data_IF_985217033418
#
_entry.id   IF_985217033418
#
_cell.length_a   1.000
_cell.length_b   1.000
_cell.length_c   1.000
_cell.angle_alpha   90.00
_cell.angle_beta   90.00
_cell.angle_gamma   90.00
#
_symmetry.space_group_name_H-M   'P 1'
#
loop_
_entity.id
_entity.type
_entity.pdbx_description
1 polymer ?
#
# COMPACT_ATOMS: atom_id res chain seq x y z
N UNK A 1 75.34 27.97 -59.47
CA UNK A 1 74.01 28.05 -58.78
C UNK A 1 73.32 27.37 -58.32
N UNK A 2 73.67 26.46 -56.97
CA UNK A 2 73.02 25.70 -56.44
C UNK A 2 71.97 26.02 -56.09
N UNK A 3 70.70 25.40 -55.46
CA UNK A 3 69.82 24.74 -54.83
C UNK A 3 69.88 24.07 -53.70
N UNK A 4 69.94 23.90 -52.64
CA UNK A 4 70.08 22.86 -51.66
C UNK A 4 68.62 22.84 -51.31
N UNK A 5 68.33 21.73 -51.56
CA UNK A 5 66.77 20.76 -50.87
C UNK A 5 66.97 20.92 -49.27
N UNK A 6 66.33 21.22 -48.29
CA UNK A 6 66.45 20.73 -47.43
C UNK A 6 65.07 19.26 -46.98
N UNK A 7 65.30 18.24 -46.25
CA UNK A 7 64.48 17.35 -46.15
C UNK A 7 64.05 17.63 -45.07
N UNK A 8 63.34 18.16 -44.37
CA UNK A 8 62.65 18.10 -43.10
C UNK A 8 62.19 16.67 -42.70
N UNK A 9 62.63 16.19 -41.52
CA UNK A 9 61.95 14.58 -41.00
C UNK A 9 61.22 15.20 -39.74
N UNK A 10 59.90 14.55 -39.72
CA UNK A 10 58.75 15.05 -39.13
C UNK A 10 58.62 13.59 -38.13
N UNK A 11 59.22 14.09 -36.82
CA UNK A 11 59.07 12.91 -36.00
C UNK A 11 57.24 13.15 -35.23
N UNK A 12 56.65 11.88 -35.87
CA UNK A 12 55.44 11.49 -35.15
C UNK A 12 55.54 11.02 -33.63
N UNK A 13 55.27 11.96 -32.76
CA UNK A 13 55.39 11.11 -31.44
C UNK A 13 54.10 10.35 -30.86
N UNK A 14 53.83 9.50 -30.59
CA UNK A 14 52.43 8.65 -30.19
C UNK A 14 52.77 8.80 -28.96
N UNK A 15 51.48 9.88 -28.49
CA UNK A 15 51.18 9.89 -27.25
C UNK A 15 50.39 8.35 -27.39
N UNK A 16 50.77 7.67 -25.97
CA UNK A 16 49.90 6.52 -25.67
C UNK A 16 49.20 6.83 -24.30
N UNK A 17 47.47 7.04 -25.02
CA UNK A 17 46.89 7.07 -23.56
C UNK A 17 46.33 5.89 -22.73
N UNK A 18 46.85 6.17 -21.88
CA UNK A 18 46.55 4.80 -20.62
C UNK A 18 45.44 5.14 -20.31
N UNK A 19 44.22 4.44 -20.82
CA UNK A 19 43.13 3.98 -19.84
C UNK A 19 43.22 3.80 -18.84
N UNK A 20 43.51 5.05 -18.03
CA UNK A 20 42.89 4.38 -16.25
C UNK A 20 41.55 3.88 -16.81
N UNK A 21 41.42 2.61 -15.92
CA UNK A 21 40.16 1.58 -15.64
C UNK A 21 39.40 2.18 -14.38
N UNK A 22 38.49 2.79 -14.60
CA UNK A 22 37.56 3.64 -13.80
C UNK A 22 37.47 2.18 -12.57
N UNK A 23 38.04 3.18 -11.30
CA UNK A 23 38.42 2.06 -10.20
C UNK A 23 36.33 1.78 -9.89
N UNK A 24 36.11 0.30 -9.88
CA UNK A 24 34.46 -0.09 -9.30
C UNK A 24 33.75 0.88 -8.41
N UNK A 25 32.94 1.82 -8.66
CA UNK A 25 32.17 2.43 -7.93
C UNK A 25 31.87 1.97 -7.03
N UNK A 26 31.97 2.09 -5.20
CA UNK A 26 31.33 1.10 -4.50
C UNK A 26 30.40 1.03 -4.29
N UNK A 27 28.84 -0.04 -4.22
CA UNK A 27 27.91 0.24 -4.13
C UNK A 27 27.72 1.24 -2.62
N UNK A 28 26.59 2.02 -2.87
CA UNK A 28 26.16 2.64 -1.78
C UNK A 28 25.88 1.42 -0.45
N UNK A 29 26.35 1.60 1.08
CA UNK A 29 26.04 1.03 1.48
C UNK A 29 24.38 0.64 1.88
N UNK A 30 24.11 -0.33 1.87
CA UNK A 30 22.75 -0.78 1.75
C UNK A 30 21.79 0.00 2.70
N UNK A 31 21.24 0.79 2.62
CA UNK A 31 20.75 1.21 3.65
C UNK A 31 19.59 0.19 4.85
N UNK A 32 20.25 0.15 6.12
CA UNK A 32 19.51 -0.88 6.35
C UNK A 32 19.16 -0.16 8.15
N UNK A 33 18.03 -0.45 8.36
CA UNK A 33 16.91 -0.43 9.55
C UNK A 33 17.77 -1.01 10.86
N UNK A 34 18.64 -0.44 12.03
CA UNK A 34 18.91 -1.38 12.72
C UNK A 34 17.45 -0.72 14.11
N UNK A 35 17.05 -2.25 14.26
CA UNK A 35 16.06 -2.41 15.36
C UNK A 35 15.71 -3.13 16.35
N UNK A 36 15.80 -3.05 17.77
CA UNK A 36 15.62 -3.89 18.48
C UNK A 36 13.65 -4.44 18.87
N UNK A 37 13.67 -5.47 19.19
CA UNK A 37 12.49 -5.92 19.69
C UNK A 37 12.18 -6.67 21.14
N UNK A 38 11.02 -6.41 21.51
CA UNK A 38 10.52 -6.86 23.05
C UNK A 38 9.23 -7.20 22.79
N UNK A 39 8.70 -8.43 23.61
CA UNK A 39 7.13 -8.25 24.44
C UNK A 39 6.83 -8.00 25.56
N UNK A 40 6.02 -7.61 26.00
CA UNK A 40 5.60 -6.80 27.21
C UNK A 40 5.08 -8.26 27.88
N UNK A 41 4.98 -8.29 28.97
CA UNK A 41 3.80 -9.16 30.03
C UNK A 41 2.44 -9.28 29.19
N UNK A 42 1.95 -8.68 28.98
CA UNK A 42 0.62 -8.38 28.28
C UNK A 42 0.16 -8.98 26.91
N UNK A 43 1.65 -9.25 26.18
CA UNK A 43 1.62 -9.50 25.01
C UNK A 43 1.74 -8.43 23.72
N UNK A 44 1.65 -7.24 24.40
CA UNK A 44 2.15 -5.83 22.93
C UNK A 44 3.80 -6.22 22.53
N UNK A 45 3.65 -6.07 22.10
CA UNK A 45 5.17 -6.52 20.63
C UNK A 45 5.61 -4.65 20.41
N UNK A 46 7.18 -4.43 20.43
CA UNK A 46 7.30 -3.24 21.11
C UNK A 46 8.96 -3.23 20.00
N UNK A 47 8.71 -2.38 19.01
CA UNK A 47 10.01 -1.80 18.10
C UNK A 47 10.08 -1.10 18.33
N UNK A 48 11.81 -0.66 18.57
CA UNK A 48 12.61 0.42 18.46
C UNK A 48 13.51 0.72 17.57
N UNK A 49 13.57 1.66 16.91
CA UNK A 49 14.63 2.43 16.14
C UNK A 49 15.54 3.57 16.70
N UNK A 50 16.57 3.54 17.15
CA UNK A 50 16.93 5.05 17.61
C UNK A 50 17.58 5.35 16.49
N UNK A 51 17.28 6.71 16.16
CA UNK A 51 17.69 7.94 15.08
C UNK A 51 17.75 9.04 15.49
N UNK A 52 19.26 9.36 15.60
CA UNK A 52 19.09 11.18 16.16
C UNK A 52 19.63 11.89 15.12
N UNK A 53 19.31 11.12 13.85
CA UNK A 53 19.38 12.31 13.07
C UNK A 53 18.32 13.57 12.90
N UNK A 54 17.23 13.61 13.25
CA UNK A 54 17.12 14.76 13.65
C UNK A 54 15.80 14.97 15.25
N UNK A 55 15.72 15.92 15.89
CA UNK A 55 15.08 15.75 17.05
C UNK A 55 13.59 15.68 16.98
N UNK A 56 12.92 14.27 16.72
CA UNK A 56 11.83 14.32 16.33
C UNK A 56 11.67 12.49 17.13
N UNK A 57 10.38 12.27 17.30
CA UNK A 57 9.72 10.62 17.00
C UNK A 57 8.88 10.52 16.07
N UNK A 58 8.78 8.92 15.65
CA UNK A 58 7.49 8.74 14.97
C UNK A 58 7.46 7.34 16.28
N UNK A 59 5.76 7.39 16.41
CA UNK A 59 5.31 5.90 17.02
C UNK A 59 4.17 5.78 16.22
N UNK A 60 4.25 4.59 16.16
CA UNK A 60 3.21 3.58 15.04
C UNK A 60 2.30 2.58 16.41
N UNK A 61 0.79 2.52 16.36
CA UNK A 61 0.58 1.39 17.09
C UNK A 61 -0.19 0.76 15.53
N UNK A 62 0.26 -0.66 15.25
CA UNK A 62 -0.07 -1.35 14.42
C UNK A 62 -1.24 -2.34 14.91
N UNK A 63 -2.91 -2.55 15.09
CA UNK A 63 -3.55 -3.52 15.13
C UNK A 63 -3.61 -4.67 14.16
N UNK A 64 -3.90 -5.78 14.33
CA UNK A 64 -4.03 -7.14 13.44
C UNK A 64 -5.53 -7.10 13.34
N UNK A 65 -6.33 -6.21 12.80
CA UNK A 65 -7.69 -5.64 12.66
C UNK A 65 -7.99 -4.96 11.31
N UNK A 66 -8.57 -5.34 10.32
CA UNK A 66 -8.91 -4.79 8.68
C UNK A 66 -10.22 -5.57 8.77
N UNK A 67 -10.64 -4.70 7.30
CA UNK A 67 -12.33 -4.98 7.08
C UNK A 67 -12.38 -6.31 6.88
N UNK A 68 -11.27 -7.52 6.91
CA UNK A 68 -11.44 -8.95 6.44
C UNK A 68 -11.76 -9.32 7.80
N UNK A 69 -11.79 -9.01 9.26
CA UNK A 69 -12.14 -9.32 10.59
C UNK A 69 -13.67 -9.21 10.61
N UNK A 70 -14.72 -8.25 9.79
CA UNK A 70 -16.07 -7.95 9.35
C UNK A 70 -16.62 -9.09 9.11
N UNK A 71 -18.43 -9.27 9.53
CA UNK A 71 -19.21 -9.80 8.66
C UNK A 71 -20.09 -9.12 8.31
N UNK A 72 -20.33 -10.72 7.83
CA UNK A 72 -21.90 -9.68 6.51
C UNK A 72 -22.59 -9.19 7.40
N UNK A 73 -23.68 -8.13 7.09
CA UNK A 73 -24.49 -7.03 7.74
C UNK A 73 -23.55 -6.14 8.73
N UNK A 74 -21.96 -5.97 8.24
CA UNK A 74 -21.48 -5.57 9.82
C UNK A 74 -20.05 -4.99 8.78
N UNK A 75 -20.40 -4.47 7.57
CA UNK A 75 -19.22 -3.79 7.05
C UNK A 75 -18.86 -2.42 7.05
N UNK A 76 -17.63 -2.20 6.68
CA UNK A 76 -17.50 -0.79 7.32
C UNK A 76 -17.12 -0.42 8.77
N UNK A 77 -17.33 -1.66 9.26
CA UNK A 77 -16.96 -1.53 11.29
C UNK A 77 -15.34 -1.07 11.53
N UNK A 78 -14.05 -1.91 10.92
CA UNK A 78 -13.18 -1.50 10.88
C UNK A 78 -13.09 -0.15 10.54
N UNK A 79 -13.08 0.68 9.19
CA UNK A 79 -12.74 1.94 9.34
C UNK A 79 -14.15 3.10 10.55
N UNK A 80 -15.13 2.74 10.70
CA UNK A 80 -15.98 3.02 11.58
C UNK A 80 -14.84 3.50 13.14
N UNK A 81 -14.54 2.14 13.57
CA UNK A 81 -13.74 2.28 14.48
C UNK A 81 -12.53 2.99 14.54
N UNK A 82 -12.11 2.84 13.41
CA UNK A 82 -10.67 4.00 13.27
C UNK A 82 -10.95 5.26 13.64
N UNK A 83 -12.17 6.04 13.22
CA UNK A 83 -12.89 7.51 13.16
C UNK A 83 -13.04 7.16 14.88
N UNK A 84 -13.50 6.53 15.90
CA UNK A 84 -14.23 6.52 17.23
C UNK A 84 -12.86 6.47 17.72
N UNK A 85 -11.79 5.56 17.75
CA UNK A 85 -10.48 5.77 18.14
C UNK A 85 -9.95 7.13 18.43
N UNK A 86 -10.54 8.35 17.73
CA UNK A 86 -10.35 9.79 17.94
C UNK A 86 -11.34 10.29 18.79
N UNK A 87 -12.02 9.39 19.22
CA UNK A 87 -13.57 10.51 19.98
C UNK A 87 -12.97 10.18 21.63
N UNK A 88 -12.11 10.85 22.26
CA UNK A 88 -11.77 10.46 23.16
C UNK A 88 -11.65 9.68 24.19
N UNK A 89 -11.16 8.89 25.36
CA UNK A 89 -10.97 8.08 26.38
C UNK A 89 -11.21 8.61 27.71
N UNK A 90 -10.95 8.11 29.02
CA UNK A 90 -11.36 8.31 30.34
C UNK A 90 -10.83 9.80 30.44
N UNK A 91 -9.07 9.92 30.33
CA UNK A 91 -8.27 10.89 30.57
C UNK A 91 -8.31 11.58 29.17
N UNK A 92 -8.68 11.86 28.21
CA UNK A 92 -8.43 12.27 27.28
C UNK A 92 -9.80 12.68 26.77
N UNK A 93 -10.61 14.09 26.20
CA UNK A 93 -11.45 14.71 25.65
C UNK A 93 -11.81 14.67 23.96
N UNK A 94 -12.75 14.24 23.87
CA UNK A 94 -13.12 14.35 22.15
C UNK A 94 -12.74 15.25 21.50
N UNK A 95 -12.03 14.90 20.88
CA UNK A 95 -11.16 16.05 19.61
C UNK A 95 -9.49 16.56 20.38
N UNK A 96 -9.35 15.84 21.78
CA UNK A 96 -8.03 16.35 22.13
C UNK A 96 -6.90 15.84 22.23
N UNK A 97 -7.01 14.72 21.40
CA UNK A 97 -6.18 13.87 20.74
C UNK A 97 -5.64 14.86 20.24
N UNK A 98 -6.27 15.43 19.37
CA UNK A 98 -5.70 15.73 17.97
C UNK A 98 -5.38 17.62 18.21
N UNK A 99 -5.77 18.20 19.43
CA UNK A 99 -5.59 19.13 19.85
C UNK A 99 -3.83 18.97 20.67
N UNK A 100 -4.00 18.37 21.55
CA UNK A 100 -2.66 17.61 21.95
C UNK A 100 -1.11 17.65 21.22
N UNK A 101 -1.83 16.53 20.26
CA UNK A 101 -0.67 16.41 19.14
C UNK A 101 0.10 17.78 18.30
N UNK A 102 -1.05 18.35 17.82
CA UNK A 102 -0.94 19.80 16.80
C UNK A 102 -0.40 20.36 17.69
N UNK A 103 -0.86 20.83 19.09
CA UNK A 103 -0.59 22.34 19.48
C UNK A 103 1.03 22.05 20.18
N UNK A 104 1.57 20.62 20.46
CA UNK A 104 2.88 20.31 20.85
C UNK A 104 3.87 20.40 19.75
N UNK A 105 3.41 20.54 18.64
CA UNK A 105 4.15 20.63 17.04
C UNK A 105 4.50 19.02 16.20
N UNK A 106 2.91 18.37 16.78
CA UNK A 106 3.17 17.19 15.96
C UNK A 106 2.01 16.85 14.84
N UNK A 107 2.49 15.60 14.06
CA UNK A 107 0.81 15.16 13.25
C UNK A 107 0.41 13.85 13.58
N UNK A 108 -0.32 13.51 12.95
CA UNK A 108 -1.21 12.29 13.63
C UNK A 108 -2.27 12.06 12.29
N UNK A 109 -2.58 10.74 12.56
CA UNK A 109 -3.93 10.00 11.68
C UNK A 109 -3.48 8.67 12.00
N UNK A 110 -4.91 8.35 11.13
CA UNK A 110 -5.13 6.29 11.12
C UNK A 110 -5.04 6.34 9.77
N UNK A 111 -5.79 5.05 9.44
CA UNK A 111 -5.72 4.43 8.39
C UNK A 111 -6.16 3.04 8.89
N UNK A 112 -7.13 2.64 7.94
CA UNK A 112 -7.70 1.48 7.78
C UNK A 112 -7.49 0.59 6.42
N UNK A 113 -6.75 -1.06 6.56
CA UNK A 113 -7.26 -1.62 5.07
C UNK A 113 -7.68 -2.81 5.76
N UNK A 114 -7.66 -4.02 4.45
CA UNK A 114 -8.55 -5.23 4.52
C UNK A 114 -7.62 -5.97 5.79
N UNK A 115 -6.32 -5.43 6.09
CA UNK A 115 -5.46 -6.42 6.94
C UNK A 115 -5.28 -5.93 8.40
N UNK A 116 -4.51 -4.35 8.30
CA UNK A 116 -4.59 -3.75 9.36
C UNK A 116 -5.11 -2.56 9.31
N UNK A 117 -5.37 -2.28 10.82
CA UNK A 117 -6.01 -0.67 11.47
C UNK A 117 -4.45 -0.30 11.89
N UNK A 118 -3.51 1.06 11.44
CA UNK A 118 -2.54 1.66 12.00
C UNK A 118 -2.83 3.14 12.54
N UNK A 119 -2.45 3.41 13.63
CA UNK A 119 -2.71 4.67 14.29
C UNK A 119 -1.11 5.42 14.35
N UNK A 120 -0.69 6.17 13.65
CA UNK A 120 0.67 6.86 13.28
C UNK A 120 0.72 8.47 14.13
N UNK A 121 1.80 9.03 14.61
CA UNK A 121 1.79 10.26 14.87
C UNK A 121 3.58 10.43 14.78
N UNK A 122 3.70 11.68 14.68
CA UNK A 122 5.34 12.13 14.45
C UNK A 122 5.14 13.56 15.39
N UNK A 123 6.09 13.31 16.52
CA UNK A 123 6.25 14.76 17.51
C UNK A 123 7.38 15.26 17.61
N UNK A 124 8.08 16.44 18.17
CA UNK A 124 9.07 16.70 18.85
C UNK A 124 9.56 16.04 20.02
N UNK A 125 10.99 15.40 19.71
CA UNK A 125 11.68 14.22 20.81
C UNK A 125 11.05 14.48 22.12
N UNK A 126 11.01 15.29 22.68
CA UNK A 126 10.56 16.22 24.06
C UNK A 126 9.24 15.64 24.34
N UNK A 127 8.60 15.49 23.57
CA UNK A 127 6.74 14.94 23.57
C UNK A 127 6.66 13.62 23.25
N UNK A 128 7.88 12.26 23.72
CA UNK A 128 8.04 11.15 23.53
C UNK A 128 6.72 10.94 25.04
N UNK A 129 6.88 11.02 25.94
CA UNK A 129 5.64 10.64 26.86
C UNK A 129 4.38 10.93 26.76
N UNK A 130 4.09 12.33 25.90
CA UNK A 130 2.39 12.88 25.72
C UNK A 130 2.05 11.92 24.47
N UNK A 131 3.02 10.97 23.58
CA UNK A 131 2.51 10.23 22.65
C UNK A 131 2.06 8.79 23.16
N UNK A 132 3.10 8.28 24.71
CA UNK A 132 2.58 7.18 24.84
C UNK A 132 1.56 7.27 25.64
N UNK A 133 1.20 8.51 26.59
CA UNK A 133 0.18 8.31 27.33
C UNK A 133 -1.15 8.77 26.28
N UNK A 134 -1.19 9.39 25.33
CA UNK A 134 -2.55 9.38 24.11
C UNK A 134 -2.81 8.06 23.85
N UNK A 135 -1.75 7.24 23.45
CA UNK A 135 -2.14 5.91 23.15
C UNK A 135 -2.38 4.93 24.05
N UNK A 136 -1.93 4.77 24.97
CA UNK A 136 -1.91 3.48 25.89
C UNK A 136 -3.39 4.26 26.74
N UNK A 137 -3.90 5.56 26.82
CA UNK A 137 -5.22 5.53 27.60
C UNK A 137 -6.21 5.69 26.29
N UNK A 138 -6.19 5.59 25.01
CA UNK A 138 -7.20 5.45 23.92
C UNK A 138 -7.20 3.59 24.07
N UNK A 139 -5.96 2.75 23.82
CA UNK A 139 -5.58 1.72 23.99
C UNK A 139 -7.15 0.89 25.32
N UNK A 140 -6.55 1.45 26.60
CA UNK A 140 -7.03 0.84 27.65
C UNK A 140 -8.36 1.12 27.91
N UNK A 141 -8.81 2.55 27.52
CA UNK A 141 -10.50 3.55 28.28
C UNK A 141 -11.18 3.75 27.19
N UNK A 142 -10.67 3.71 25.96
CA UNK A 142 -11.73 4.27 25.25
C UNK A 142 -13.14 4.67 25.28
N UNK A 143 -13.78 5.59 24.98
CA UNK A 143 -15.37 6.26 25.42
C UNK A 143 -16.17 6.25 24.48
N UNK A 144 -16.79 4.56 24.58
CA UNK A 144 -17.85 4.36 22.97
C UNK A 144 -19.00 5.14 23.87
N UNK A 145 -19.83 5.88 23.15
CA UNK A 145 -20.99 6.09 23.91
C UNK A 145 -22.03 6.57 22.16
N UNK A 146 -23.48 6.30 22.52
CA UNK A 146 -24.05 6.58 21.48
C UNK A 146 -24.02 8.05 20.92
N UNK A 147 -23.72 8.70 21.33
CA UNK A 147 -23.89 9.91 20.88
C UNK A 147 -22.25 10.56 20.10
N UNK A 148 -21.08 9.66 19.97
CA UNK A 148 -19.99 9.74 19.81
C UNK A 148 -20.07 9.02 18.44
N UNK A 149 -21.05 7.14 18.39
CA UNK A 149 -21.06 6.76 17.08
C UNK A 149 -21.72 7.06 16.44
N UNK A 150 -23.04 8.08 16.87
CA UNK A 150 -24.13 8.65 15.97
C UNK A 150 -23.00 10.07 14.98
N UNK A 151 -22.19 10.12 15.80
CA UNK A 151 -21.44 11.50 15.01
C UNK A 151 -20.28 10.72 14.30
N UNK A 152 -19.63 9.67 14.54
CA UNK A 152 -19.14 9.13 13.46
C UNK A 152 -19.11 8.29 12.39
N UNK A 153 -20.81 7.77 12.64
CA UNK A 153 -21.39 7.21 11.47
C UNK A 153 -21.80 7.93 10.29
N UNK A 154 -22.06 9.28 10.57
CA UNK A 154 -22.33 10.50 9.96
C UNK A 154 -21.06 10.91 9.52
N UNK A 155 -19.96 10.50 9.53
CA UNK A 155 -18.90 10.74 9.37
C UNK A 155 -17.97 10.37 8.49
N UNK A 156 -18.46 8.56 8.30
CA UNK A 156 -18.00 7.52 7.75
C UNK A 156 -19.08 7.87 6.25
N UNK A 157 -20.48 7.86 6.92
CA UNK A 157 -21.26 8.08 5.40
C UNK A 157 -21.18 9.37 4.49
N UNK A 158 -20.80 10.66 5.19
CA UNK A 158 -20.89 11.61 4.46
C UNK A 158 -19.21 11.06 3.50
N UNK A 159 -18.11 10.67 3.83
CA UNK A 159 -16.88 10.46 3.47
C UNK A 159 -17.15 8.81 2.08
N UNK A 160 -18.22 7.71 2.32
CA UNK A 160 -18.55 7.46 2.00
C UNK A 160 -19.10 8.07 0.28
N UNK A 161 -20.16 8.86 0.65
CA UNK A 161 -20.80 9.90 -0.43
C UNK A 161 -19.70 10.68 -1.19
N UNK A 162 -18.58 11.33 -0.72
CA UNK A 162 -17.51 11.61 -1.22
C UNK A 162 -16.48 11.08 -1.90
N UNK A 163 -16.49 9.46 -1.42
CA UNK A 163 -15.00 9.04 -2.15
C UNK A 163 -15.73 7.69 -2.89
N UNK A 164 -16.70 7.27 -2.89
CA UNK A 164 -17.33 6.43 -3.61
C UNK A 164 -18.30 6.79 -4.34
N UNK A 165 -19.79 7.16 -3.63
CA UNK A 165 -21.11 7.41 -4.38
C UNK A 165 -20.73 8.72 -4.88
N UNK A 166 -20.10 9.76 -4.86
CA UNK A 166 -20.14 10.53 -5.95
C UNK A 166 -18.94 10.95 -7.03
N UNK A 167 -18.34 9.90 -6.67
CA UNK A 167 -16.63 9.67 -7.56
C UNK A 167 -17.40 9.03 -8.93
N UNK A 168 -16.43 9.19 -9.88
CA UNK A 168 -16.46 8.78 -11.42
C UNK A 168 -15.93 6.95 -10.73
N UNK A 169 -16.44 6.50 -11.29
CA UNK A 169 -16.31 5.11 -11.01
C UNK A 169 -15.89 4.53 -9.74
N UNK A 170 -16.49 5.09 -8.63
CA UNK A 170 -16.26 4.82 -7.48
C UNK A 170 -16.81 3.35 -7.15
N UNK A 171 -18.38 3.35 -7.75
CA UNK A 171 -19.23 2.38 -7.67
C UNK A 171 -18.59 0.61 -8.21
N UNK A 172 -17.79 1.53 -9.38
CA UNK A 172 -17.31 0.69 -10.04
C UNK A 172 -16.20 -0.34 -9.28
N UNK A 173 -15.48 0.61 -8.82
CA UNK A 173 -14.14 0.05 -7.93
C UNK A 173 -14.47 -0.70 -6.76
N UNK A 174 -15.65 -0.30 -6.24
CA UNK A 174 -16.16 -1.46 -4.86
C UNK A 174 -16.66 -2.86 -5.60
N UNK A 175 -17.42 -2.68 -6.83
CA UNK A 175 -17.89 -3.42 -7.29
C UNK A 175 -17.26 -4.84 -7.78
N UNK A 176 -15.55 -3.97 -8.36
CA UNK A 176 -14.67 -4.70 -8.89
C UNK A 176 -14.10 -5.87 -7.55
N UNK A 177 -14.19 -5.38 -6.48
CA UNK A 177 -13.84 -6.16 -5.50
C UNK A 177 -14.80 -7.22 -4.99
N UNK A 178 -16.16 -6.78 -5.05
CA UNK A 178 -17.22 -8.19 -5.04
C UNK A 178 -16.86 -9.31 -6.58
N UNK A 179 -16.61 -8.74 -7.39
CA UNK A 179 -16.37 -9.51 -8.58
C UNK A 179 -15.16 -10.43 -8.87
N UNK A 180 -13.65 -9.70 -8.03
CA UNK A 180 -12.60 -10.31 -7.74
C UNK A 180 -12.51 -11.70 -6.81
N UNK A 181 -12.61 -10.96 -5.70
CA UNK A 181 -12.89 -12.26 -4.15
C UNK A 181 -13.99 -12.81 -4.52
N UNK A 182 -14.02 -13.99 -4.25
CA UNK A 182 -14.68 -15.02 -3.89
C UNK A 182 -15.13 -15.22 -1.97
N UNK A 183 -14.15 -14.85 -1.00
CA UNK A 183 -14.24 -15.15 -0.03
C UNK A 183 -14.68 -13.58 0.77
N UNK A 184 -15.68 -13.83 1.55
CA UNK A 184 -16.10 -12.78 1.97
C UNK A 184 -15.56 -11.54 2.80
N UNK A 185 -14.17 -11.94 3.11
CA UNK A 185 -13.24 -11.46 4.14
C UNK A 185 -12.35 -10.16 2.89
N UNK A 186 -12.22 -10.68 1.88
CA UNK A 186 -12.06 -9.48 0.91
C UNK A 186 -12.73 -8.92 -0.13
N UNK A 187 -13.61 -9.57 -0.02
CA UNK A 187 -15.14 -9.08 -1.62
C UNK A 187 -15.60 -8.07 -0.85
N UNK A 188 -15.26 -7.60 0.37
CA UNK A 188 -16.47 -6.54 0.20
C UNK A 188 -15.47 -5.01 0.75
N UNK A 189 -16.12 -3.78 0.69
CA UNK A 189 -15.20 -2.42 0.93
C UNK A 189 -14.95 -2.32 1.87
N UNK A 190 -13.97 -1.32 2.25
CA UNK A 190 -12.95 -1.21 3.95
C UNK A 190 -14.16 -0.39 4.00
N UNK A 191 -14.49 0.29 3.68
CA UNK A 191 -15.79 1.92 3.84
C UNK A 191 -16.77 1.23 4.47
N UNK A 192 -17.46 -0.08 3.59
CA UNK A 192 -18.56 -0.49 3.93
C UNK A 192 -19.79 0.00 3.35
N UNK A 193 -21.04 -0.62 3.36
CA UNK A 193 -22.28 0.02 3.01
C UNK A 193 -22.90 0.82 4.03
N UNK A 194 -23.96 1.56 3.20
CA UNK A 194 -24.51 3.01 4.02
C UNK A 194 -25.96 1.96 4.98
N UNK A 195 -25.69 0.91 4.54
CA UNK A 195 -27.43 0.43 5.38
C UNK A 195 -26.72 -0.48 6.35
N UNK A 196 -25.70 -1.33 6.49
CA UNK A 196 -24.87 -1.86 7.20
C UNK A 196 -24.23 -0.65 8.17
N UNK A 197 -23.53 0.19 7.98
CA UNK A 197 -23.40 1.64 8.94
C UNK A 197 -24.52 2.20 9.49
N UNK A 198 -25.91 2.19 9.14
CA UNK A 198 -26.93 2.66 9.41
C UNK A 198 -27.29 1.49 10.84
N UNK A 199 -26.63 0.12 10.59
CA UNK A 199 -27.02 -0.91 11.53
C UNK A 199 -26.22 -1.59 12.61
N UNK A 200 -24.83 -0.51 12.69
CA UNK A 200 -23.87 -0.18 13.92
C UNK A 200 -25.03 0.14 15.31
N UNK A 201 -24.31 -0.74 16.33
CA UNK A 201 -24.84 -0.20 17.27
C UNK A 201 -23.48 -0.08 18.34
N UNK A 202 -23.94 0.45 19.56
CA UNK A 202 -22.42 0.59 20.63
C UNK A 202 -22.56 -0.67 21.04
N UNK A 203 -23.07 -1.75 21.47
CA UNK A 203 -22.71 -2.77 21.97
C UNK A 203 -21.89 -3.91 20.35
N UNK A 204 -22.33 -3.18 19.58
CA UNK A 204 -21.43 -4.09 17.59
C UNK A 204 -20.31 -3.43 18.07
N UNK A 205 -19.84 -2.48 18.18
CA UNK A 205 -18.40 -1.22 18.24
C UNK A 205 -18.24 -1.51 19.67
N UNK A 206 -18.70 -1.89 20.95
CA UNK A 206 -17.63 -2.35 22.18
C UNK A 206 -17.21 -3.51 22.00
N UNK A 207 -17.99 -4.84 21.55
CA UNK A 207 -17.15 -5.76 21.18
C UNK A 207 -16.28 -6.19 20.60
N UNK A 208 -16.34 -5.08 19.57
CA UNK A 208 -15.83 -4.96 18.41
C UNK A 208 -13.77 -4.73 19.12
N UNK A 209 -14.09 -3.47 19.72
CA UNK A 209 -12.99 -2.82 20.57
C UNK A 209 -12.15 -3.85 21.39
N UNK A 210 -13.27 -4.81 22.48
CA UNK A 210 -12.91 -5.97 23.18
C UNK A 210 -12.06 -6.63 22.50
N UNK A 211 -12.64 -7.14 21.57
CA UNK A 211 -11.89 -8.44 21.00
C UNK A 211 -10.81 -8.00 20.03
N UNK A 212 -10.98 -6.79 19.10
CA UNK A 212 -9.37 -6.41 18.61
C UNK A 212 -8.48 -5.68 18.78
N UNK A 213 -8.72 -4.40 20.23
CA UNK A 213 -8.01 -3.03 20.30
C UNK A 213 -7.14 -3.94 21.75
N UNK A 214 -6.61 -4.75 21.90
CA UNK A 214 -5.69 -5.09 22.73
C UNK A 214 -4.57 -5.30 22.87
N UNK A 215 -3.87 -5.54 23.71
CA UNK A 215 -2.10 -5.17 23.82
C UNK A 215 -1.36 -6.51 22.80
N UNK A 216 -2.25 -7.49 22.96
CA UNK A 216 -1.39 -8.75 22.39
C UNK A 216 -2.11 -8.99 20.90
N UNK A 217 -2.75 -7.97 20.62
CA UNK A 217 -3.08 -7.85 18.55
C UNK A 217 -2.81 -6.50 18.36
N UNK A 218 -2.09 -6.25 18.64
CA UNK A 218 -0.86 -4.54 18.80
C UNK A 218 1.00 -5.01 18.66
N UNK A 219 0.98 -3.70 17.98
CA UNK A 219 2.43 -3.73 17.33
C UNK A 219 2.84 -2.55 17.38
N UNK A 220 3.91 -2.16 18.56
CA UNK A 220 4.20 -0.28 19.09
C UNK A 220 5.37 -0.31 18.38
N UNK A 221 5.73 0.19 17.14
CA UNK A 221 6.99 0.78 16.41
C UNK A 221 7.21 2.20 17.07
N UNK A 222 8.52 2.38 17.60
CA UNK A 222 8.77 3.69 17.75
C UNK A 222 9.85 4.28 17.02
N UNK A 223 10.13 5.24 16.03
CA UNK A 223 11.64 5.41 15.67
C UNK A 223 11.71 6.64 15.76
N UNK A 224 13.24 7.33 16.15
CA UNK A 224 13.89 8.66 16.30
C UNK A 224 14.53 8.78 17.37
N UNK A 225 14.56 10.32 17.85
CA UNK A 225 15.70 10.21 18.80
C UNK A 225 15.18 10.53 20.58
N UNK A 226 15.68 9.10 21.17
CA UNK A 226 15.81 8.83 22.24
C UNK A 226 16.56 7.95 22.51
N UNK A 227 16.26 7.44 24.22
CA UNK A 227 17.80 6.27 24.00
C UNK A 227 16.47 4.50 24.47
N UNK A 228 16.74 3.50 24.11
CA UNK A 228 16.03 2.28 24.01
C UNK A 228 15.62 2.17 25.26
N UNK A 229 16.57 2.49 26.57
CA UNK A 229 15.95 1.73 27.47
C UNK A 229 15.10 3.03 28.58
N UNK A 230 15.20 3.82 27.78
CA UNK A 230 14.29 4.81 29.08
C UNK A 230 12.80 5.14 28.21
N UNK A 231 12.71 4.78 26.80
CA UNK A 231 11.79 4.94 26.36
C UNK A 231 10.81 3.22 26.66
N UNK A 232 11.71 2.43 26.76
CA UNK A 232 10.98 0.97 27.00
C UNK A 232 10.50 1.14 28.21
N UNK A 233 11.16 1.52 29.53
CA UNK A 233 10.50 2.24 30.84
C UNK A 233 9.53 2.79 30.74
N UNK A 234 9.49 3.78 29.87
CA UNK A 234 7.96 4.50 29.60
C UNK A 234 7.31 3.84 28.97
N UNK A 235 7.25 3.45 27.96
CA UNK A 235 6.49 1.88 27.49
C UNK A 235 6.07 0.96 28.69
N UNK A 236 6.71 0.41 29.12
CA UNK A 236 6.37 -0.52 30.50
C UNK A 236 5.06 0.58 31.26
N UNK A 237 5.85 1.67 31.69
CA UNK A 237 4.90 2.33 32.66
C UNK A 237 3.56 2.50 32.20
N UNK A 238 3.64 3.18 30.99
CA UNK A 238 2.22 3.10 30.16
C UNK A 238 1.00 2.20 29.81
N UNK A 239 1.58 0.79 29.33
CA UNK A 239 1.22 -0.05 28.41
C UNK A 239 0.97 -1.28 29.16
N UNK A 240 2.03 -1.60 30.47
CA UNK A 240 2.42 -3.23 30.80
C UNK A 240 0.96 -3.36 31.67
N UNK A 241 0.35 -2.63 32.31
CA UNK A 241 -0.89 -2.81 33.17
C UNK A 241 -2.21 -2.83 32.39
N UNK A 242 -2.41 -2.57 30.68
CA UNK A 242 -3.57 -2.60 30.26
C UNK A 242 -3.50 -4.01 30.02
N UNK A 243 -5.20 -4.96 29.87
CA UNK A 243 -4.96 -6.43 30.33
C UNK A 243 -4.90 -6.68 28.65
N UNK A 244 -4.36 -7.96 28.89
CA UNK A 244 -4.52 -9.11 27.43
C UNK A 244 -5.95 -9.62 27.62
N UNK A 245 -6.51 -9.41 26.53
CA UNK A 245 -7.61 -10.14 25.99
C UNK A 245 -7.08 -11.27 25.01
N UNK A 246 -8.29 -12.42 25.06
CA UNK A 246 -8.80 -13.34 24.63
C UNK A 246 -8.39 -13.12 22.87
N UNK A 247 -7.14 -14.21 22.44
CA UNK A 247 -6.76 -14.60 20.51
C UNK A 247 -8.07 -14.14 19.91
N UNK A 248 -8.32 -12.77 18.80
CA UNK A 248 -9.35 -12.79 17.86
C UNK A 248 -9.79 -14.14 17.37
N UNK A 249 -10.66 -14.35 16.90
CA UNK A 249 -10.80 -15.50 16.09
C UNK A 249 -10.22 -15.29 14.80
N UNK A 250 -9.32 -16.87 14.25
CA UNK A 250 -9.13 -16.81 13.10
C UNK A 250 -9.79 -16.84 11.80
N UNK A 251 -9.68 -15.52 11.28
CA UNK A 251 -10.51 -15.56 9.42
C UNK A 251 -10.09 -16.38 8.21
N UNK A 252 -10.90 -16.58 7.44
CA UNK A 252 -10.56 -18.07 6.84
C UNK A 252 -10.04 -17.27 5.59
N UNK A 253 -8.97 -16.68 4.98
CA UNK A 253 -8.37 -16.10 3.99
C UNK A 253 -8.33 -17.11 2.53
N UNK A 254 -8.59 -18.43 2.50
CA UNK A 254 -8.30 -18.90 1.01
C UNK A 254 -9.61 -18.04 -0.02
N UNK A 255 -8.96 -18.59 -0.87
CA UNK A 255 -9.43 -18.25 -1.99
C UNK A 255 -9.50 -19.28 -3.26
N UNK A 256 -10.72 -19.24 -3.74
CA UNK A 256 -10.70 -20.85 -4.72
C UNK A 256 -10.68 -20.29 -6.15
N UNK A 257 -9.33 -21.18 -6.35
CA UNK A 257 -9.30 -21.33 -7.77
C UNK A 257 -10.07 -20.99 -8.72
N UNK A 258 -9.79 -20.12 -9.96
CA UNK A 258 -10.81 -19.09 -10.43
C UNK A 258 -10.58 -19.77 -11.46
N UNK A 259 -11.56 -20.74 -12.47
CA UNK A 259 -11.37 -21.83 -13.45
C UNK A 259 -11.82 -21.01 -15.00
N UNK A 260 -12.75 -19.71 -14.66
CA UNK A 260 -13.24 -18.88 -16.19
C UNK A 260 -12.81 -17.39 -15.69
N UNK A 261 -12.65 -16.80 -16.92
CA UNK A 261 -12.59 -15.03 -16.50
C UNK A 261 -14.33 -14.87 -15.98
N UNK A 262 -13.86 -13.64 -15.09
CA UNK A 262 -14.83 -13.17 -14.67
C UNK A 262 -15.04 -11.72 -15.58
N UNK A 263 -16.51 -11.70 -15.86
CA UNK A 263 -16.15 -9.60 -16.46
C UNK A 263 -17.85 -9.48 -16.33
N UNK A 264 -17.88 -8.36 -15.97
CA UNK A 264 -18.98 -7.53 -16.37
C UNK A 264 -18.79 -6.37 -16.73
N UNK A 265 -19.98 -5.63 -17.39
CA UNK A 265 -19.94 -3.73 -17.71
C UNK A 265 -20.99 -3.16 -16.89
N UNK A 266 -20.11 -2.07 -17.01
CA UNK A 266 -21.48 -1.48 -15.65
C UNK A 266 -21.64 -0.42 -16.68
N UNK A 267 -22.31 0.88 -16.61
CA UNK A 267 -22.78 2.35 -16.69
C UNK A 267 -22.34 3.01 -15.37
N UNK A 268 -21.80 4.34 -15.64
CA UNK A 268 -21.67 5.25 -14.41
C UNK A 268 -21.66 6.83 -15.27
N UNK A 269 -23.00 7.61 -14.80
CA UNK A 269 -23.48 8.81 -14.96
C UNK A 269 -22.44 9.48 -14.67
N UNK A 270 -21.58 9.44 -13.75
CA UNK A 270 -20.49 10.29 -13.29
C UNK A 270 -19.43 10.04 -14.48
N UNK A 271 -19.40 9.26 -14.96
CA UNK A 271 -18.48 8.61 -16.05
C UNK A 271 -17.79 9.68 -17.16
N UNK A 272 -16.64 9.95 -17.74
CA UNK A 272 -16.48 10.64 -18.92
C UNK A 272 -15.82 10.26 -20.31
N UNK A 273 -14.86 9.11 -19.67
CA UNK A 273 -14.75 7.75 -20.53
C UNK A 273 -14.51 6.61 -20.05
N UNK A 274 -14.96 5.24 -20.85
CA UNK A 274 -15.35 4.28 -20.80
C UNK A 274 -13.35 3.73 -20.14
N UNK A 275 -14.07 3.43 -18.70
CA UNK A 275 -12.95 2.64 -17.95
C UNK A 275 -12.64 1.19 -18.28
N UNK A 276 -11.86 0.42 -17.99
CA UNK A 276 -11.39 -0.84 -17.84
C UNK A 276 -10.46 -1.21 -16.88
N UNK A 277 -10.79 -2.27 -15.91
CA UNK A 277 -10.18 -2.68 -15.01
C UNK A 277 -9.45 -3.93 -15.37
N UNK A 278 -8.29 -4.61 -15.10
CA UNK A 278 -8.34 -6.13 -15.02
C UNK A 278 -7.69 -6.15 -14.25
N UNK A 279 -8.00 -7.53 -13.47
CA UNK A 279 -6.78 -8.04 -12.42
C UNK A 279 -6.87 -9.55 -12.06
N UNK A 280 -5.25 -9.89 -11.64
CA UNK A 280 -5.13 -11.23 -11.41
C UNK A 280 -4.94 -12.02 -10.46
N UNK A 281 -5.61 -12.60 -10.02
CA UNK A 281 -4.91 -13.34 -8.64
C UNK A 281 -3.31 -13.56 -8.66
N UNK A 282 -2.81 -13.20 -7.75
CA UNK A 282 -1.84 -12.92 -7.06
C UNK A 282 -1.25 -13.98 -5.95
N UNK A 283 -0.29 -14.82 -5.50
CA UNK A 283 -0.03 -15.23 -4.22
C UNK A 283 -0.03 -14.49 -2.90
N UNK A 284 -0.28 -14.80 -1.45
CA UNK A 284 -0.10 -14.60 -0.23
C UNK A 284 1.34 -13.44 -0.49
N UNK A 285 1.22 -12.25 0.34
CA UNK A 285 2.13 -10.76 0.24
C UNK A 285 3.04 -11.11 0.38
N UNK A 286 3.52 -12.21 0.97
CA UNK A 286 5.64 -12.66 1.66
C UNK A 286 5.86 -13.74 0.95
N UNK A 287 4.90 -14.28 -0.18
CA UNK A 287 5.18 -15.19 -1.51
C UNK A 287 6.81 -14.73 -1.77
N UNK A 288 7.54 -15.58 -2.55
CA UNK A 288 8.64 -15.52 -3.12
C UNK A 288 8.50 -15.01 -4.35
N UNK A 289 7.33 -15.46 -5.09
CA UNK A 289 7.15 -14.89 -6.07
C UNK A 289 6.29 -13.48 -5.93
N UNK A 290 6.29 -12.91 -5.35
CA UNK A 290 5.49 -11.12 -5.23
C UNK A 290 6.57 -10.83 -5.66
N UNK A 291 7.81 -10.83 -5.45
CA UNK A 291 8.92 -9.86 -5.91
C UNK A 291 9.14 -9.69 -7.68
N UNK A 292 9.07 -11.03 -8.05
CA UNK A 292 9.13 -11.41 -9.39
C UNK A 292 7.47 -10.75 -10.17
N UNK A 293 6.78 -10.80 -9.73
CA UNK A 293 4.91 -9.98 -9.62
C UNK A 293 5.85 -8.61 -9.93
N UNK A 294 6.14 -8.08 -8.65
CA UNK A 294 6.46 -6.19 -8.90
C UNK A 294 7.36 -5.69 -9.88
N UNK A 295 8.43 -6.50 -10.25
CA UNK A 295 9.29 -6.19 -11.60
C UNK A 295 8.44 -6.40 -12.49
N UNK A 296 7.66 -7.57 -12.55
CA UNK A 296 6.63 -7.75 -14.12
C UNK A 296 5.75 -6.10 -13.85
N UNK A 297 4.86 -6.06 -13.06
CA UNK A 297 4.08 -4.39 -12.70
C UNK A 297 4.84 -3.97 -13.26
N UNK A 298 6.25 -3.19 -12.92
CA UNK A 298 6.81 -1.94 -13.00
C UNK A 298 7.48 -2.23 -14.74
N UNK A 299 7.70 -3.03 -15.42
CA UNK A 299 7.84 -3.31 -16.81
C UNK A 299 6.78 -3.25 -17.39
N UNK A 300 5.55 -3.55 -16.78
CA UNK A 300 4.31 -3.65 -17.83
C UNK A 300 3.62 -2.06 -18.08
N UNK A 301 3.60 -1.95 -16.90
CA UNK A 301 2.88 -0.62 -16.75
C UNK A 301 3.23 0.74 -15.35
N UNK A 302 4.29 0.88 -15.01
CA UNK A 302 4.64 2.05 -14.33
C UNK A 302 6.09 2.50 -14.92
N UNK A 303 5.15 3.69 -14.85
CA UNK A 303 5.83 5.16 -15.85
C UNK A 303 6.18 5.35 -17.08
N UNK A 304 5.90 6.32 -17.65
CA UNK A 304 6.21 6.77 -19.17
C UNK A 304 6.60 5.90 -19.82
N UNK A 305 8.06 4.56 -19.59
CA UNK A 305 8.67 4.48 -20.35
C UNK A 305 8.38 2.69 -20.27
N UNK A 306 7.05 2.65 -19.49
CA UNK A 306 6.45 1.16 -19.47
C UNK A 306 6.01 0.59 -20.60
N UNK A 307 5.82 -0.86 -20.65
CA UNK A 307 5.09 -1.45 -21.92
C UNK A 307 4.03 -0.38 -22.44
N UNK A 308 3.24 -0.98 -21.99
CA UNK A 308 1.77 -0.27 -22.12
C UNK A 308 1.52 0.75 -21.91
N UNK A 309 2.16 1.96 -21.38
CA UNK A 309 2.18 3.38 -21.93
C UNK A 309 2.72 3.54 -23.23
N UNK A 310 4.14 3.11 -23.64
CA UNK A 310 4.43 3.42 -24.30
C UNK A 310 3.38 2.66 -25.76
N UNK A 311 2.64 1.29 -25.67
CA UNK A 311 2.21 1.06 -26.62
C UNK A 311 0.98 1.25 -26.59
N UNK A 312 -0.10 1.92 -25.95
CA UNK A 312 -1.18 2.83 -25.82
C UNK A 312 -1.65 3.56 -25.36
N UNK A 313 -1.05 4.52 -24.96
CA UNK A 313 -0.21 6.01 -24.91
C UNK A 313 0.09 6.75 -26.23
N UNK A 314 1.83 6.49 -26.51
CA UNK A 314 2.49 7.00 -27.30
C UNK A 314 1.74 6.56 -28.79
N UNK A 315 1.98 5.07 -28.91
CA UNK A 315 1.93 4.24 -30.37
C UNK A 315 0.53 4.63 -31.11
N UNK A 316 -0.01 3.69 -30.26
CA UNK A 316 -1.77 3.52 -30.50
C UNK A 316 -2.63 4.87 -30.42
N UNK A 317 -2.23 5.81 -29.37
CA UNK A 317 -3.62 6.81 -28.90
C UNK A 317 -4.47 6.55 -28.45
N UNK A 318 -4.76 4.71 -27.45
CA UNK A 318 -5.96 4.31 -27.76
C UNK A 318 -6.12 4.77 -26.20
N UNK A 319 -5.58 4.90 -25.20
CA UNK A 319 -5.77 5.55 -23.84
C UNK A 319 -5.43 7.19 -23.65
N UNK A 320 -5.98 7.59 -22.44
CA UNK A 320 -5.30 8.76 -21.87
C UNK A 320 -5.05 8.60 -20.73
N UNK A 321 -4.82 7.72 -19.83
CA UNK A 321 -4.55 7.05 -18.68
C UNK A 321 -4.31 5.42 -18.71
N UNK A 322 -3.31 4.80 -18.54
CA UNK A 322 -2.73 3.15 -18.15
C UNK A 322 -2.10 3.39 -16.83
N UNK A 323 -1.98 2.21 -16.06
CA UNK A 323 -1.26 2.00 -14.79
C UNK A 323 -1.83 0.89 -13.75
N UNK A 324 -1.28 0.68 -12.83
CA UNK A 324 -1.87 -0.56 -11.99
C UNK A 324 -0.61 -1.02 -10.80
N UNK A 325 -0.81 -1.98 -10.08
CA UNK A 325 -0.06 -2.07 -9.32
C UNK A 325 -0.82 -3.31 -8.50
N UNK A 326 0.72 -4.12 -7.53
CA UNK A 326 0.25 -5.52 -7.14
C UNK A 326 -0.11 -4.97 -6.01
N UNK A 327 -0.99 -5.69 -5.48
CA UNK A 327 -1.28 -5.25 -4.18
C UNK A 327 -0.84 -6.66 -3.18
N UNK A 328 -0.49 -6.47 -2.14
CA UNK A 328 -0.01 -7.33 -1.22
C UNK A 328 -0.67 -7.92 0.17
N UNK A 329 -1.60 -9.18 0.15
CA UNK A 329 -2.36 -9.42 1.34
C UNK A 329 -1.95 -10.41 2.09
N UNK A 330 -2.25 -10.30 3.32
CA UNK A 330 -2.06 -11.70 4.27
C UNK A 330 -2.83 -12.90 3.38
N UNK A 331 -3.54 -13.02 3.13
CA UNK A 331 -4.41 -13.85 2.27
C UNK A 331 -3.69 -13.36 0.61
N UNK A 332 -4.24 -14.27 -0.42
CA UNK A 332 -4.47 -13.99 -1.86
C UNK A 332 -4.41 -12.53 -2.38
N UNK A 333 -3.31 -12.10 -2.97
CA UNK A 333 -3.45 -10.49 -3.21
C UNK A 333 -4.21 -10.57 -5.31
N UNK A 334 -3.92 -9.50 -5.46
CA UNK A 334 -3.93 -9.22 -7.22
C UNK A 334 -3.09 -8.42 -7.35
N UNK A 335 -2.69 -8.75 -9.07
CA UNK A 335 -2.10 -7.33 -9.54
C UNK A 335 -3.29 -6.96 -11.00
N UNK A 336 -3.39 -5.17 -10.93
CA UNK A 336 -4.75 -4.94 -11.02
C UNK A 336 -3.80 -4.08 -12.47
N UNK A 337 -4.56 -3.80 -13.34
CA UNK A 337 -4.49 -3.11 -14.48
C UNK A 337 -5.65 -2.34 -14.74
N UNK A 338 -5.45 -0.76 -14.95
CA UNK A 338 -6.51 0.39 -15.12
C UNK A 338 -6.13 0.87 -16.79
N UNK A 339 -7.05 1.38 -17.22
CA UNK A 339 -6.70 2.06 -18.20
C UNK A 339 -8.21 2.69 -18.81
N UNK A 340 -8.14 4.04 -18.74
CA UNK A 340 -9.15 5.13 -19.36
C UNK A 340 -8.75 5.32 -21.22
N UNK A 341 -9.96 4.69 -21.45
CA UNK A 341 -10.01 4.78 -23.17
C UNK A 341 -9.86 6.05 -23.80
N UNK A 342 -9.10 6.84 -24.78
CA UNK A 342 -9.44 7.51 -25.68
C UNK A 342 -10.54 7.88 -26.21
N UNK A 343 -11.16 8.79 -25.79
CA UNK A 343 -12.57 9.59 -26.50
C UNK A 343 -12.78 8.99 -28.19
N UNK A 344 -13.53 8.30 -29.02
CA UNK A 344 -13.60 7.84 -29.96
C UNK A 344 -12.95 6.44 -30.43
N UNK A 345 -11.99 6.05 -29.12
CA UNK A 345 -11.42 4.69 -29.50
C UNK A 345 -12.44 3.29 -28.89
N UNK A 346 -12.39 2.24 -29.33
CA UNK A 346 -13.10 1.17 -28.39
C UNK A 346 -12.20 0.40 -27.26
N UNK A 347 -13.25 0.24 -26.59
CA UNK A 347 -12.26 -0.66 -25.01
C UNK A 347 -11.81 -2.17 -25.81
N UNK A 348 -12.10 -2.57 -27.10
CA UNK A 348 -12.06 -3.66 -27.22
C UNK A 348 -10.71 -4.30 -27.74
N UNK A 349 -10.36 -2.34 -28.05
CA UNK A 349 -8.86 -2.25 -29.48
C UNK A 349 -7.56 -2.16 -28.05
N UNK A 350 -8.34 -1.68 -27.20
CA UNK A 350 -7.12 -1.75 -25.52
C UNK A 350 -7.12 -2.65 -24.98
N UNK A 351 -8.04 -3.34 -24.71
CA UNK A 351 -7.98 -4.76 -24.00
C UNK A 351 -7.20 -6.00 -25.38
N UNK A 352 -7.34 -6.10 -26.07
CA UNK A 352 -6.25 -6.80 -27.45
C UNK A 352 -5.33 -6.24 -27.61
N UNK A 353 -4.94 -4.82 -27.15
CA UNK A 353 -3.72 -4.65 -26.72
C UNK A 353 -2.92 -4.98 -25.91
N UNK A 354 -3.71 -4.91 -24.86
CA UNK A 354 -3.23 -5.57 -23.59
C UNK A 354 -3.09 -6.75 -23.39
N UNK A 355 -3.87 -7.79 -23.59
CA UNK A 355 -3.67 -9.14 -23.37
C UNK A 355 -2.19 -9.46 -24.71
N UNK A 356 -2.34 -8.91 -26.06
CA UNK A 356 -0.98 -9.70 -26.80
C UNK A 356 0.27 -8.68 -25.79
N UNK A 357 0.07 -7.89 -25.23
CA UNK A 357 1.24 -8.04 -24.29
C UNK A 357 1.80 -8.35 -23.58
N UNK A 358 0.80 -9.20 -22.71
CA UNK A 358 1.05 -9.65 -21.81
C UNK A 358 1.24 -11.19 -22.23
N UNK A 359 0.84 -11.71 -23.30
CA UNK A 359 1.52 -12.80 -24.29
C UNK A 359 2.45 -12.60 -24.05
N UNK A 360 3.28 -11.55 -25.24
CA UNK A 360 5.08 -11.42 -25.25
C UNK A 360 5.86 -11.33 -23.98
N UNK A 361 4.98 -11.23 -22.74
CA UNK A 361 5.96 -11.48 -21.54
C UNK A 361 5.99 -13.05 -21.05
N UNK A 362 4.54 -13.61 -21.77
CA UNK A 362 4.36 -15.40 -21.58
C UNK A 362 5.62 -15.91 -22.64
N UNK A 363 5.76 -15.46 -23.66
CA UNK A 363 6.37 -15.94 -24.60
C UNK A 363 7.86 -15.89 -24.65
N UNK A 364 8.28 -14.86 -24.24
CA UNK A 364 9.33 -14.44 -24.31
C UNK A 364 10.19 -13.52 -23.09
N UNK A 365 11.27 -13.84 -22.81
CA UNK A 365 12.10 -13.06 -21.41
C UNK A 365 12.38 -11.59 -21.95
N UNK A 366 11.66 -10.94 -21.03
CA UNK A 366 12.27 -9.25 -20.83
C UNK A 366 13.63 -8.83 -21.44
N UNK A 367 13.90 -7.93 -22.28
CA UNK A 367 14.95 -7.07 -21.95
C UNK A 367 15.89 -7.38 -21.04
N UNK A 368 17.55 -7.16 -20.52
CA UNK A 368 18.13 -7.00 -19.87
C UNK A 368 18.18 -5.59 -19.41
N UNK A 369 17.94 -4.54 -20.17
CA UNK A 369 17.51 -2.88 -19.93
C UNK A 369 16.09 -2.82 -18.83
N UNK A 370 15.40 -3.51 -19.42
CA UNK A 370 13.84 -3.31 -18.70
C UNK A 370 14.11 -4.05 -16.91
N UNK A 371 14.61 -5.28 -17.19
CA UNK A 371 15.11 -5.59 -15.74
C UNK A 371 15.37 -4.58 -14.48
N UNK A 372 16.80 -4.38 -15.40
CA UNK A 372 17.86 -3.48 -14.54
C UNK A 372 16.63 -2.09 -14.62
N UNK A 373 15.97 -1.85 -15.28
CA UNK A 373 15.20 -0.34 -15.06
C UNK A 373 14.38 -0.86 -13.53
N UNK A 374 13.21 -2.19 -14.09
CA UNK A 374 12.52 -1.77 -13.32
C UNK A 374 12.90 -2.29 -11.71
N UNK A 375 14.20 -3.22 -11.45
CA UNK A 375 14.57 -3.28 -10.26
C UNK A 375 15.53 -1.79 -9.45
N UNK A 376 15.61 -1.02 -10.50
CA UNK A 376 15.80 0.26 -10.17
C UNK A 376 14.55 1.18 -9.52
N UNK A 377 13.46 1.03 -10.11
CA UNK A 377 12.31 1.73 -9.58
C UNK A 377 11.84 0.59 -8.45
N UNK A 378 11.54 -0.22 -8.90
CA UNK A 378 11.02 -0.42 -7.20
C UNK A 378 11.95 -0.39 -6.10
N UNK A 379 13.16 -0.96 -5.68
CA UNK A 379 14.22 -0.47 -5.10
C UNK A 379 14.03 0.70 -4.75
N UNK A 380 14.06 2.32 -5.93
CA UNK A 380 13.94 3.52 -5.22
C UNK A 380 12.72 3.98 -4.44
N UNK A 381 11.55 3.01 -5.33
CA UNK A 381 9.93 3.03 -4.33
C UNK A 381 10.17 3.07 -3.19
N UNK A 382 10.82 1.50 -3.00
CA UNK A 382 10.61 1.02 -1.49
C UNK A 382 11.50 1.86 -0.45
N UNK A 383 13.07 2.50 -0.99
CA UNK A 383 13.68 3.11 -0.26
C UNK A 383 13.14 4.53 0.05
N UNK A 384 12.53 5.24 -0.85
CA UNK A 384 11.41 6.31 -0.56
C UNK A 384 10.57 5.67 0.62
N UNK A 385 9.40 5.13 0.69
CA UNK A 385 8.45 4.18 1.44
C UNK A 385 9.36 4.05 2.95
N UNK A 386 10.71 4.15 3.65
CA UNK A 386 11.15 4.07 4.34
C UNK A 386 12.15 5.21 5.01
N UNK A 387 11.99 5.93 4.59
CA UNK A 387 12.75 7.23 4.35
C UNK A 387 13.12 8.07 5.29
N UNK A 388 12.13 8.25 6.54
CA UNK A 388 11.44 8.98 7.53
C UNK A 388 11.46 7.99 8.40
N UNK A 389 11.13 8.87 10.41
CA UNK A 389 11.07 7.99 11.12
C UNK A 389 9.39 7.56 10.74
N UNK A 390 8.54 8.44 10.65
CA UNK A 390 7.17 7.89 10.73
C UNK A 390 7.04 6.70 9.28
N UNK A 391 7.56 6.54 8.50
CA UNK A 391 7.15 5.68 7.61
C UNK A 391 8.39 4.18 7.87
N UNK A 392 9.20 4.13 8.42
CA UNK A 392 9.90 2.95 8.74
C UNK A 392 9.09 2.48 10.32
N UNK A 393 8.54 3.50 11.13
CA UNK A 393 7.47 3.16 12.31
C UNK A 393 6.31 2.11 11.60
N UNK A 394 5.90 2.94 10.48
CA UNK A 394 4.87 2.21 10.01
C UNK A 394 4.90 0.95 9.02
N UNK A 395 6.00 0.84 8.51
CA UNK A 395 6.60 -0.48 7.80
C UNK A 395 6.87 -1.33 8.70
N UNK A 396 7.45 -1.08 9.76
CA UNK A 396 7.92 -2.11 10.35
C UNK A 396 6.87 -3.06 11.26
N UNK A 397 5.62 -2.14 11.59
CA UNK A 397 4.32 -1.79 12.08
C UNK A 397 3.45 -2.99 11.36
N UNK A 398 3.27 -2.69 10.04
CA UNK A 398 2.61 -3.49 9.04
C UNK A 398 3.57 -4.83 8.19
N UNK A 399 4.70 -4.51 8.67
CA UNK A 399 5.60 -6.27 8.44
C UNK A 399 5.31 -7.51 9.45
N UNK A 400 4.99 -6.64 10.46
CA UNK A 400 4.81 -7.75 12.15
C UNK A 400 3.32 -7.76 11.71
N UNK A 401 2.67 -6.92 11.62
CA UNK A 401 1.10 -7.60 11.58
C UNK A 401 0.85 -8.45 10.70
N UNK A 402 1.34 -8.02 9.46
CA UNK A 402 0.52 -8.66 7.94
C UNK A 402 1.56 -10.15 8.16
N UNK A 403 2.89 -10.21 8.41
CA UNK A 403 4.21 -11.56 8.03
C UNK A 403 4.46 -11.98 9.17
N UNK A 404 4.39 -11.26 10.49
CA UNK A 404 5.35 -12.00 11.33
C UNK A 404 6.72 -11.56 11.18
N UNK A 405 7.32 -10.46 10.26
CA UNK A 405 8.64 -10.52 9.85
C UNK A 405 8.62 -9.26 9.78
N UNK A 406 9.50 -8.04 10.93
CA UNK A 406 9.38 -7.31 10.83
C UNK A 406 10.90 -7.03 9.90
N UNK A 407 12.30 -8.06 9.74
CA UNK A 407 13.07 -8.12 9.19
C UNK A 407 13.13 -8.19 7.66
N UNK A 408 11.55 -8.34 6.58
CA UNK A 408 11.66 -7.55 5.80
C UNK A 408 11.47 -6.14 5.80
N UNK A 409 11.95 -5.17 6.25
CA UNK A 409 12.42 -3.79 6.21
C UNK A 409 13.33 -3.63 5.71
N UNK A 410 14.77 -4.85 6.08
CA UNK A 410 16.10 -4.93 5.48
C UNK A 410 15.89 -5.74 4.18
N UNK A 411 15.39 -6.87 3.79
CA UNK A 411 15.61 -8.20 3.04
C UNK A 411 14.65 -7.57 1.93
N UNK A 412 13.28 -6.71 2.04
CA UNK A 412 13.26 -6.42 0.68
C UNK A 412 13.90 -5.85 -0.18
N UNK A 413 15.06 -5.28 -0.58
CA UNK A 413 15.58 -4.70 -1.60
C UNK A 413 16.09 -5.88 -2.33
N UNK A 414 17.38 -6.80 -1.39
CA UNK A 414 17.52 -8.33 -1.67
C UNK A 414 16.89 -8.80 -2.29
N UNK A 415 15.62 -9.03 -1.83
CA UNK A 415 14.16 -9.98 -2.76
C UNK A 415 14.08 -9.40 -4.22
N UNK A 416 14.12 -7.82 -4.66
CA UNK A 416 13.88 -7.51 -5.75
C UNK A 416 15.06 -8.07 -6.41
N UNK A 417 16.76 -7.64 -6.24
CA UNK A 417 17.52 -7.47 -6.73
C UNK A 417 17.79 -8.85 -7.26
N UNK A 418 17.15 -10.02 -6.71
CA UNK A 418 17.65 -11.02 -6.79
C UNK A 418 16.57 -11.90 -8.30
N UNK A 419 15.68 -10.66 -8.48
CA UNK A 419 14.89 -11.32 -9.57
C UNK A 419 15.49 -11.36 -10.86
N UNK A 420 15.38 -12.57 -11.46
CA UNK A 420 16.00 -12.59 -13.08
C UNK A 420 14.67 -12.32 -14.11
N UNK A 421 15.51 -12.46 -15.23
CA UNK A 421 14.05 -12.30 -16.48
C UNK A 421 13.48 -13.28 -16.18
N UNK A 422 13.92 -14.60 -15.94
CA UNK A 422 13.28 -16.22 -16.54
C UNK A 422 12.08 -16.04 -15.30
N UNK A 423 12.55 -15.36 -13.80
CA UNK A 423 11.70 -15.55 -13.04
C UNK A 423 10.39 -14.72 -13.40
N UNK A 424 10.20 -13.01 -14.22
CA UNK A 424 9.51 -12.50 -14.69
C UNK A 424 8.16 -13.17 -15.92
N UNK A 425 9.06 -13.82 -16.68
CA UNK A 425 8.90 -14.70 -17.31
C UNK A 425 7.74 -16.21 -17.02
N UNK A 426 8.08 -16.67 -16.17
CA UNK A 426 7.93 -17.54 -14.98
C UNK A 426 6.25 -17.10 -14.20
N UNK A 427 6.60 -15.94 -13.91
CA UNK A 427 5.16 -15.11 -12.98
C UNK A 427 4.07 -14.79 -14.00
N UNK A 428 4.60 -14.35 -15.01
CA UNK A 428 3.82 -13.89 -16.53
C UNK A 428 2.83 -15.03 -16.91
N UNK A 429 3.49 -16.34 -17.21
CA UNK A 429 2.83 -17.64 -17.44
C UNK A 429 2.10 -18.35 -16.24
N UNK A 430 2.80 -18.00 -15.03
CA UNK A 430 1.55 -18.52 -13.84
C UNK A 430 0.57 -18.08 -13.56
N UNK A 431 0.63 -16.53 -13.54
CA UNK A 431 -0.63 -15.56 -12.95
C UNK A 431 -1.24 -15.13 -13.85
N UNK A 432 -0.52 -14.76 -15.11
CA UNK A 432 -1.47 -14.01 -16.01
C UNK A 432 -2.01 -14.79 -17.04
N UNK A 433 -2.98 -15.95 -16.41
CA UNK A 433 -3.81 -16.58 -17.26
C UNK A 433 -5.12 -15.82 -17.69
N UNK A 434 -6.03 -16.31 -19.19
CA UNK A 434 -6.99 -15.93 -19.63
C UNK A 434 -8.31 -16.28 -18.47
N UNK A 435 -8.22 -17.86 -18.51
CA UNK A 435 -9.21 -18.21 -17.35
C UNK A 435 -9.39 -17.37 -15.75
N UNK A 436 -7.62 -16.92 -15.60
CA UNK A 436 -8.01 -16.54 -14.22
C UNK A 436 -7.94 -14.71 -14.10
N UNK A 437 -8.13 -14.04 -15.33
CA UNK A 437 -8.56 -12.58 -15.14
C UNK A 437 -9.78 -12.27 -14.52
N UNK A 438 -9.96 -11.29 -13.76
CA UNK A 438 -11.49 -10.62 -13.63
C UNK A 438 -11.57 -8.89 -14.57
N UNK A 439 -12.43 -8.63 -15.11
CA UNK A 439 -12.59 -7.70 -15.67
C UNK A 439 -13.72 -6.75 -15.55
N UNK A 440 -14.18 -5.39 -15.17
CA UNK A 440 -14.99 -4.94 -15.32
C UNK A 440 -14.43 -4.03 -16.15
N UNK A 441 -15.85 -3.15 -17.55
CA UNK A 441 -15.71 -2.23 -18.04
C UNK A 441 -16.84 -0.93 -18.35
N UNK A 442 -16.28 0.09 -17.35
CA UNK A 442 -17.39 0.85 -17.15
C UNK A 442 -17.73 1.92 -17.92
N UNK A 443 -18.59 2.02 -18.34
CA UNK A 443 -19.08 2.84 -19.39
C UNK A 443 -19.94 4.47 -19.08
N UNK A 444 -19.59 5.81 -20.18
CA UNK A 444 -20.11 6.61 -19.40
C UNK A 444 -21.62 6.19 -19.95
N UNK A 445 -22.59 7.07 -18.81
CA UNK A 445 -24.30 6.85 -19.05
C UNK A 445 -24.33 7.51 -20.93
N UNK A 446 -25.18 7.58 -21.65
CA UNK A 446 -25.54 8.23 -22.77
C UNK A 446 -25.89 9.49 -22.13
N UNK A 447 -25.09 9.97 -23.25
CA UNK A 447 -25.71 11.89 -22.67
C UNK A 447 -27.22 12.22 -23.06
N UNK A 448 -28.10 12.65 -22.32
CA UNK A 448 -29.28 13.19 -22.88
C UNK A 448 -29.27 14.00 -24.69
N UNK A 449 -29.53 13.73 -25.83
CA UNK A 449 -29.14 14.77 -26.56
C UNK A 449 -29.53 15.96 -26.64
N UNK A 450 -28.77 16.45 -26.70
CA UNK A 450 -28.77 18.11 -26.47
C UNK A 450 -30.49 18.81 -27.32
N UNK A 451 -31.18 19.49 -26.22
CA UNK A 451 -32.14 19.89 -27.04
C UNK A 451 -32.05 20.80 -28.01
N UNK A 452 -32.70 20.20 -29.18
CA UNK A 452 -32.14 21.30 -30.52
C UNK A 452 -32.78 22.41 -29.92
N UNK A 453 -31.64 23.46 -30.07
CA UNK A 453 -32.06 24.64 -30.02
C UNK A 453 -32.90 25.33 -29.00
N UNK A 454 -32.36 25.91 -27.73
CA UNK A 454 -33.08 27.63 -27.59
C UNK A 454 -32.43 28.81 -28.06
#
# INVERSE_FOLDING_TARGET
MNRAVCVGVCLVAAAAVTASAAEPKSQPAAVRVEFTEATLANGLRVQLVEDHTAPVIALNIAYDVGSRNERPGRTGFAHLFEHMMFKGSKNVGDGEHFYQVFSNGGSMNGTTSEDQTLYFESLPANQLELALFLEADRMRSLEITQAKLDNQRQAVQEERRLRVDNQPYGLADEHFGELFYSNFAYQHSTIGSMEDLNAASVEDVTQFFKTYYAPNNAVLSLVGDFKPADAMAMIKRYFEDIPRQPEPPAVDLSEPEQKAERRETMTDALARATQIQIAYKTPVGNATDVYALRVLSSVLQSGDSSRLYQLLNKEKELVVAVGGFVDERIGPGGLYIGATVRPGKKADDVEAAIYAEIEKLQQQPIAQWELEKAKNTTRFGYLQSIRNAQSRATQLGIFTVKFNDPGLINSRVTGFEAVTRDDVQRVAKKYLQAQSRTVIVTNPAPQPAAAPGA
#
